data_IF_544321291541
#
_entry.id   IF_544321291541
#
_cell.length_a   1.000
_cell.length_b   1.000
_cell.length_c   1.000
_cell.angle_alpha   90.00
_cell.angle_beta   90.00
_cell.angle_gamma   90.00
#
_symmetry.space_group_name_H-M   'P 1'
#
loop_
_entity.id
_entity.type
_entity.pdbx_description
1 polymer ?
#
# COMPACT_ATOMS: atom_id res chain seq x y z
N UNK A 1 10.44 -2.47 12.21
CA UNK A 1 9.56 -3.27 12.56
C UNK A 1 8.55 -2.22 12.57
N UNK A 2 7.36 -2.67 11.83
CA UNK A 2 6.39 -1.62 11.65
C UNK A 2 5.18 -1.56 12.99
N UNK A 3 5.13 -0.16 13.26
CA UNK A 3 3.94 -0.07 14.75
C UNK A 3 2.35 0.08 14.38
N UNK A 4 1.81 -0.05 14.37
CA UNK A 4 0.30 0.12 14.98
C UNK A 4 0.18 1.38 14.35
N UNK A 5 -0.80 1.84 13.10
CA UNK A 5 -1.35 3.01 12.68
C UNK A 5 -1.84 3.78 14.12
N UNK A 6 -1.61 5.33 13.88
CA UNK A 6 -1.65 6.22 14.86
C UNK A 6 -3.19 5.97 15.00
N UNK A 7 -4.18 5.97 15.86
CA UNK A 7 -5.64 6.28 16.44
C UNK A 7 -5.61 7.70 15.95
N UNK A 8 -4.85 8.11 15.40
CA UNK A 8 -5.85 9.93 15.48
C UNK A 8 -5.40 10.31 13.97
N UNK A 9 -5.17 9.45 12.95
CA UNK A 9 -5.47 9.65 11.43
C UNK A 9 -6.72 9.15 11.46
N UNK A 10 -7.48 10.48 10.51
CA UNK A 10 -8.34 9.93 9.79
C UNK A 10 -8.88 8.85 9.57
N UNK A 11 -10.06 8.72 9.70
CA UNK A 11 -10.82 6.43 8.70
C UNK A 11 -10.55 6.42 7.80
N UNK A 12 -11.02 7.49 6.96
CA UNK A 12 -10.55 7.86 5.75
C UNK A 12 -9.26 7.28 5.21
N UNK A 13 -8.22 8.33 5.48
CA UNK A 13 -7.07 7.91 5.52
C UNK A 13 -6.51 6.95 5.73
N UNK A 14 -6.76 5.92 6.80
CA UNK A 14 -6.29 5.08 7.19
C UNK A 14 -7.06 3.88 6.05
N UNK A 15 -8.06 4.16 5.64
CA UNK A 15 -8.73 3.05 4.37
C UNK A 15 -7.84 3.18 3.20
N UNK A 16 -7.93 4.38 2.78
CA UNK A 16 -6.49 4.71 1.52
C UNK A 16 -5.44 4.18 1.85
N UNK A 17 -5.23 4.35 3.23
CA UNK A 17 -3.12 3.43 2.90
C UNK A 17 -3.91 1.68 2.83
N UNK A 18 -4.89 1.10 3.74
CA UNK A 18 -5.06 -0.17 4.09
C UNK A 18 -5.37 -0.36 2.25
N UNK A 19 -6.60 0.16 1.59
CA UNK A 19 -6.64 -0.49 0.23
C UNK A 19 -5.61 -0.01 -0.88
N UNK A 20 -4.15 1.09 -0.79
CA UNK A 20 -3.08 1.16 -1.72
C UNK A 20 -2.56 -0.08 -1.45
N UNK A 21 -2.47 -0.85 0.22
CA UNK A 21 -1.48 -1.71 0.14
C UNK A 21 -1.89 -3.26 -0.36
N UNK A 22 -3.12 -3.28 0.00
CA UNK A 22 -3.90 -4.43 -0.75
C UNK A 22 -3.91 -4.24 -1.95
N UNK A 23 -3.98 -3.45 -2.57
CA UNK A 23 -4.40 -3.44 -3.93
C UNK A 23 -2.80 -3.33 -4.81
N UNK A 24 -1.23 -3.09 -3.80
CA UNK A 24 -0.23 -3.10 -4.83
C UNK A 24 0.30 -4.78 -4.02
N UNK A 25 -0.75 -5.54 -3.36
CA UNK A 25 -0.06 -6.73 -2.93
C UNK A 25 -0.74 -7.78 -3.69
N UNK A 26 -2.06 -7.36 -4.70
CA UNK A 26 -2.08 -8.05 -5.57
C UNK A 26 -2.32 -7.81 -6.86
N UNK A 27 -1.06 -6.52 -6.94
CA UNK A 27 -0.29 -6.33 -8.29
C UNK A 27 0.67 -7.44 -8.55
N UNK A 28 1.68 -7.39 -7.03
CA UNK A 28 2.93 -8.05 -7.09
C UNK A 28 3.09 -9.57 -7.14
N UNK A 29 3.43 -10.01 -7.77
CA UNK A 29 3.49 -11.30 -8.17
C UNK A 29 4.62 -12.02 -7.08
N UNK A 30 5.77 -11.22 -6.86
CA UNK A 30 6.18 -11.63 -5.90
C UNK A 30 6.85 -10.76 -4.92
N UNK A 31 6.27 -10.61 -3.71
CA UNK A 31 6.23 -9.58 -2.64
C UNK A 31 5.21 -8.84 -2.36
N UNK A 32 3.69 -9.31 -2.32
CA UNK A 32 2.66 -9.18 -2.40
C UNK A 32 2.02 -9.80 -0.70
N UNK A 33 3.27 -10.90 -0.36
CA UNK A 33 3.39 -11.35 1.45
C UNK A 33 3.89 -10.12 2.12
N UNK A 34 4.99 -9.64 2.27
CA UNK A 34 5.32 -8.86 2.69
C UNK A 34 4.35 -7.22 2.40
N UNK A 35 4.15 -6.99 1.97
CA UNK A 35 3.19 -6.34 1.85
C UNK A 35 1.95 -6.22 2.84
N UNK A 36 1.65 -7.67 2.57
CA UNK A 36 0.35 -7.86 3.32
C UNK A 36 0.78 -7.60 5.16
N UNK A 37 1.70 -8.06 5.19
CA UNK A 37 1.97 -8.53 6.26
C UNK A 37 2.42 -7.18 7.36
N UNK A 38 3.06 -6.15 6.56
CA UNK A 38 3.15 -5.35 6.77
C UNK A 38 1.61 -4.40 7.09
N UNK A 39 0.80 -5.24 6.49
CA UNK A 39 -0.42 -4.14 6.59
C UNK A 39 -1.36 -4.76 7.84
N UNK A 40 -1.14 -5.96 7.96
CA UNK A 40 -1.55 -6.61 9.35
C UNK A 40 -0.76 -6.29 10.08
N UNK A 41 0.64 -5.47 10.37
CA UNK A 41 1.08 -4.73 11.56
C UNK A 41 0.55 -3.83 11.86
N UNK A 42 0.27 -3.16 10.92
CA UNK A 42 -0.70 -1.23 10.84
C UNK A 42 -1.82 -1.56 11.11
N UNK A 43 -2.76 -2.63 11.03
CA UNK A 43 -4.56 -2.77 10.67
C UNK A 43 -5.12 -3.72 11.60
N UNK A 44 -4.17 -4.64 11.89
CA UNK A 44 -4.54 -5.92 12.62
C UNK A 44 -4.99 -6.86 11.35
N UNK A 45 -4.94 -8.70 11.88
CA UNK A 45 -5.28 -9.42 10.76
C UNK A 45 -6.19 -9.25 10.41
N UNK A 46 -7.73 -8.92 11.36
CA UNK A 46 -9.09 -9.33 10.90
C UNK A 46 -9.39 -8.02 9.63
N UNK A 47 -8.63 -6.48 9.95
CA UNK A 47 -8.97 -5.66 8.99
C UNK A 47 -8.24 -5.66 7.16
N UNK A 48 -6.85 -6.07 7.35
CA UNK A 48 -6.45 -6.96 6.15
C UNK A 48 -6.86 -8.30 5.42
N UNK A 49 -7.57 -9.32 6.14
CA UNK A 49 -8.28 -10.35 5.47
C UNK A 49 -9.72 -9.64 5.13
N UNK A 50 -10.18 -8.60 5.52
CA UNK A 50 -11.60 -8.28 4.71
C UNK A 50 -11.08 -7.41 3.82
N UNK A 51 -10.71 -6.78 3.92
CA UNK A 51 -9.87 -6.20 2.72
C UNK A 51 -9.53 -6.61 1.47
N UNK A 52 -8.40 -8.01 1.89
CA UNK A 52 -8.01 -8.70 1.03
C UNK A 52 -9.70 -9.59 -0.04
N UNK A 53 -10.36 -9.83 1.19
CA UNK A 53 -11.79 -10.40 0.60
C UNK A 53 -12.27 -9.56 -0.59
N UNK A 54 -12.70 -8.97 0.36
CA UNK A 54 -13.22 -7.65 -0.88
C UNK A 54 -12.87 -7.32 -1.59
N UNK A 55 -11.38 -7.12 -1.99
CA UNK A 55 -10.29 -7.23 -3.46
C UNK A 55 -10.63 -8.00 -4.39
N UNK A 56 -10.79 -9.56 -3.36
CA UNK A 56 -10.78 -10.61 -4.54
C UNK A 56 -12.68 -10.79 -4.75
N UNK A 57 -13.38 -10.47 -4.19
CA UNK A 57 -14.47 -10.18 -4.67
C UNK A 57 -14.87 -9.09 -5.59
N UNK A 58 -14.13 -8.35 -6.04
CA UNK A 58 -13.99 -6.81 -6.97
C UNK A 58 -13.34 -7.68 -7.82
N UNK A 59 -11.95 -8.24 -8.19
CA UNK A 59 -11.45 -8.49 -9.20
C UNK A 59 -12.14 -10.04 -10.00
N UNK A 60 -13.32 -11.11 -9.01
CA UNK A 60 -13.97 -11.62 -9.92
C UNK A 60 -15.20 -11.01 -10.21
N UNK A 61 -15.72 -10.03 -10.18
CA UNK A 61 -17.17 -9.42 -10.44
C UNK A 61 -16.53 -8.29 -11.39
N UNK A 62 -15.46 -7.47 -11.46
CA UNK A 62 -14.81 -6.54 -12.90
C UNK A 62 -14.54 -7.28 -14.15
N UNK A 63 -13.71 -8.58 -13.67
CA UNK A 63 -12.89 -9.55 -14.96
C UNK A 63 -11.91 -8.95 -14.95
N UNK A 64 -10.67 -10.01 -15.59
CA UNK A 64 -9.48 -10.06 -15.63
C UNK A 64 -9.04 -9.01 -16.16
N UNK A 65 -9.41 -7.66 -16.56
CA UNK A 65 -9.46 -6.61 -16.91
C UNK A 65 -8.66 -4.95 -16.58
N UNK A 66 -7.51 -5.21 -16.26
CA UNK A 66 -6.69 -4.36 -15.67
C UNK A 66 -5.19 -5.19 -14.75
N UNK A 67 -4.90 -5.29 -15.84
CA UNK A 67 -3.40 -5.76 -15.79
C UNK A 67 -2.47 -4.55 -15.74
N UNK A 68 -2.57 -3.83 -14.56
CA UNK A 68 -1.67 -2.22 -14.07
C UNK A 68 -0.88 -3.75 -13.38
N UNK A 69 0.17 -3.92 -14.09
CA UNK A 69 1.68 -4.23 -14.27
C UNK A 69 2.08 -3.65 -12.99
N UNK A 70 3.72 -4.33 -12.62
CA UNK A 70 4.43 -4.10 -11.24
C UNK A 70 4.67 -2.01 -11.07
N UNK A 71 4.02 -1.48 -12.33
CA UNK A 71 4.06 0.34 -12.13
C UNK A 71 3.31 0.43 -11.06
N UNK A 72 2.06 0.05 -10.88
CA UNK A 72 0.77 0.39 -10.61
C UNK A 72 1.09 -0.06 -8.89
N UNK A 73 1.51 -1.29 -8.66
CA UNK A 73 2.48 -1.60 -7.37
C UNK A 73 3.26 -0.25 -7.01
N UNK A 74 3.80 -0.45 -7.68
CA UNK A 74 4.74 0.85 -7.11
C UNK A 74 3.93 2.47 -6.96
N UNK A 75 3.20 2.40 -7.38
CA UNK A 75 2.32 3.89 -7.72
C UNK A 75 1.55 3.66 -5.87
N UNK A 76 0.81 2.58 -5.95
CA UNK A 76 0.08 2.43 -4.54
C UNK A 76 0.95 2.00 -3.56
N UNK A 77 1.82 1.86 -3.94
CA UNK A 77 2.98 1.82 -2.51
C UNK A 77 3.60 3.31 -2.22
N UNK A 78 3.81 3.96 -3.60
CA UNK A 78 4.27 5.27 -2.97
C UNK A 78 3.07 6.37 -2.13
N UNK A 79 1.24 5.91 -2.80
CA UNK A 79 0.20 6.47 -2.60
C UNK A 79 0.07 6.54 -0.64
N UNK A 80 0.35 5.06 -0.54
CA UNK A 80 0.61 4.80 1.02
C UNK A 80 1.49 5.59 1.51
N UNK A 81 2.51 5.59 1.35
CA UNK A 81 3.51 6.34 1.55
C UNK A 81 3.43 7.35 2.06
N UNK A 82 3.09 8.36 0.85
CA UNK A 82 2.66 9.78 1.39
C UNK A 82 2.05 9.99 1.98
N UNK A 83 0.56 9.13 2.29
CA UNK A 83 -0.61 9.73 3.05
C UNK A 83 0.17 9.26 4.46
N UNK A 84 0.50 8.29 4.62
CA UNK A 84 1.86 7.75 6.49
C UNK A 84 2.58 9.06 6.53
N UNK A 85 3.47 9.63 5.55
CA UNK A 85 4.23 10.93 5.99
C UNK A 85 3.36 11.81 6.11
N UNK A 86 2.26 12.03 5.46
CA UNK A 86 1.30 13.44 5.98
C UNK A 86 0.48 13.23 6.74
N UNK A 87 0.18 12.57 7.39
CA UNK A 87 -0.17 11.97 9.13
C UNK A 87 1.01 11.63 10.03
N UNK A 88 2.19 12.46 9.95
CA UNK A 88 3.24 11.80 10.61
C UNK A 88 3.90 10.68 11.11
N UNK A 89 3.10 9.90 10.51
CA UNK A 89 3.44 8.10 10.52
C UNK A 89 5.34 7.93 10.06
N UNK A 90 6.51 8.55 9.84
CA UNK A 90 7.76 8.71 9.68
C UNK A 90 7.99 7.37 9.76
N UNK A 91 8.15 6.84 10.40
CA UNK A 91 8.72 5.50 10.90
C UNK A 91 7.68 4.12 10.03
N UNK A 92 6.57 4.44 9.91
CA UNK A 92 6.18 3.45 9.08
C UNK A 92 5.90 3.34 7.79
N UNK A 93 6.44 4.79 7.23
CA UNK A 93 6.45 5.04 6.05
C UNK A 93 7.82 4.74 5.84
N UNK A 94 8.73 5.21 6.79
CA UNK A 94 10.25 4.63 6.06
C UNK A 94 10.21 3.07 5.95
N UNK A 95 9.57 1.92 7.09
CA UNK A 95 9.58 0.62 6.63
C UNK A 95 8.84 0.21 5.52
N UNK A 96 7.64 0.92 5.23
CA UNK A 96 7.09 0.92 3.77
C UNK A 96 8.03 1.11 2.52
N UNK A 97 8.70 2.22 2.51
CA UNK A 97 9.69 2.49 2.04
C UNK A 97 11.37 1.41 1.24
N UNK A 98 11.14 1.16 2.82
CA UNK A 98 12.21 -0.05 2.93
C UNK A 98 11.88 -1.24 1.88
N UNK A 99 10.57 -1.81 2.08
CA UNK A 99 9.61 -3.06 1.22
C UNK A 99 9.57 -2.44 -0.08
N UNK A 100 9.12 -1.41 -0.81
CA UNK A 100 9.06 -0.72 -1.81
C UNK A 100 10.35 -1.34 -2.52
N UNK A 101 11.56 -0.67 -1.98
CA UNK A 101 13.15 -0.61 -2.31
C UNK A 101 13.66 -2.23 -2.82
N UNK A 102 13.52 -3.25 -1.66
CA UNK A 102 13.14 -4.64 -1.70
C UNK A 102 13.18 -5.23 -3.52
N UNK A 103 12.09 -3.75 -4.35
CA UNK A 103 11.42 -4.63 -5.46
C UNK A 103 11.91 -3.43 -6.24
N UNK A 104 11.74 -2.24 -5.96
CA UNK A 104 11.65 -0.88 -7.45
C UNK A 104 12.82 -0.59 -6.94
N UNK A 105 13.31 0.48 -8.00
CA UNK A 105 14.94 1.33 -8.15
C UNK A 105 14.19 2.45 -7.01
N UNK A 106 15.22 2.79 -6.23
CA UNK A 106 15.35 4.08 -5.80
C UNK A 106 14.09 5.08 -6.32
N UNK A 107 15.10 5.59 -7.53
CA UNK A 107 14.86 6.71 -8.37
C UNK A 107 13.41 6.38 -8.69
N UNK A 108 13.14 5.54 -9.24
CA UNK A 108 11.52 4.89 -9.50
C UNK A 108 10.21 4.72 -8.60
N UNK A 109 10.60 4.43 -7.83
CA UNK A 109 9.99 4.62 -6.42
C UNK A 109 9.59 5.93 -6.20
N UNK A 110 11.24 6.98 -6.09
CA UNK A 110 10.90 8.67 -6.07
C UNK A 110 9.91 9.36 -6.87
N UNK A 111 10.51 9.14 -7.95
CA UNK A 111 9.19 9.52 -9.05
C UNK A 111 7.92 8.99 -9.04
N UNK A 112 7.71 8.00 -8.01
CA UNK A 112 6.08 7.73 -8.16
C UNK A 112 5.67 8.45 -7.18
N UNK A 113 6.47 9.09 -6.05
CA UNK A 113 5.76 9.51 -5.01
C UNK A 113 5.75 10.87 -5.41
N UNK A 114 6.64 11.50 -6.17
CA UNK A 114 7.00 13.03 -6.40
C UNK A 114 5.60 12.75 -7.28
N UNK A 115 5.64 12.19 -8.23
CA UNK A 115 4.14 11.62 -9.21
C UNK A 115 2.37 11.90 -8.22
N UNK A 116 2.27 11.41 -7.48
CA UNK A 116 1.31 11.49 -6.44
C UNK A 116 1.26 12.57 -5.84
N UNK A 117 2.01 13.10 -5.25
CA UNK A 117 2.26 14.21 -4.52
C UNK A 117 1.78 15.53 -5.36
N UNK A 118 2.01 15.63 -6.40
CA UNK A 118 1.32 16.09 -7.40
C UNK A 118 -0.25 16.32 -7.86
N UNK A 119 -0.64 15.17 -7.61
CA UNK A 119 -1.82 14.50 -7.90
C UNK A 119 -2.16 13.84 -9.00
N UNK A 120 -1.34 13.05 -8.85
CA UNK A 120 -1.39 11.76 -9.98
C UNK A 120 -2.50 10.38 -9.37
#
# INVERSE_FOLDING_TARGET
MPSTISPTIPSIAKNQVLQSLVSAAFTLHSGGNAVLDFAKALFGNVAVSTAVEEREHDEKMVGMNGGFGEGFACTSLARAYTLLIEHGEDGNAQDLKNIALERFLAEHFQQQVDWVGMGG
#
